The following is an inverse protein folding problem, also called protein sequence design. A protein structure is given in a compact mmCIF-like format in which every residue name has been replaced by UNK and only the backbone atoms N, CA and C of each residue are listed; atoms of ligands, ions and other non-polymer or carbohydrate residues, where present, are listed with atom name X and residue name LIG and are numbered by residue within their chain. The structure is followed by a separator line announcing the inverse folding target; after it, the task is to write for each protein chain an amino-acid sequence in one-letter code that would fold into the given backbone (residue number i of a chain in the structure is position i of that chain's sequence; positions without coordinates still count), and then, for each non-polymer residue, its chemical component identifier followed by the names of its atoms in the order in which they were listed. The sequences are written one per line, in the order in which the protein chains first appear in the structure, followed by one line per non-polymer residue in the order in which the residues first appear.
data_IF_876847891350
#
_entry.id   IF_876847891350
#
_cell.length_a   1.000
_cell.length_b   1.000
_cell.length_c   1.000
_cell.angle_alpha   90.00
_cell.angle_beta   90.00
_cell.angle_gamma   90.00
#
_symmetry.space_group_name_H-M   'P 1'
#
loop_
_entity.id
_entity.type
_entity.pdbx_description
1 polymer ?
#
# COMPACT_ATOMS: atom_id res chain seq x y z
N UNK A 1 32.01 -47.58 7.45
CA UNK A 1 32.73 -46.43 6.81
C UNK A 1 32.03 -45.30 7.71
N UNK A 2 32.61 -44.36 7.70
CA UNK A 2 32.12 -43.09 9.09
C UNK A 2 31.71 -42.08 8.12
N UNK A 3 30.51 -41.93 8.05
CA UNK A 3 29.62 -40.94 7.45
C UNK A 3 30.03 -39.58 7.61
N UNK A 4 30.95 -39.28 8.37
CA UNK A 4 32.02 -38.17 9.01
C UNK A 4 33.11 -37.76 8.60
N UNK A 5 34.27 -36.83 7.85
CA UNK A 5 35.22 -37.32 8.13
C UNK A 5 35.50 -35.64 8.35
N UNK A 6 36.85 -35.70 9.45
CA UNK A 6 37.41 -34.46 9.74
C UNK A 6 38.46 -34.32 8.81
N UNK A 7 38.95 -33.35 8.04
CA UNK A 7 40.75 -32.88 7.63
C UNK A 7 40.51 -31.35 7.54
N UNK A 8 41.73 -31.16 8.17
CA UNK A 8 42.05 -29.42 7.83
C UNK A 8 41.38 -28.72 8.18
N UNK A 9 40.37 -28.76 9.31
CA UNK A 9 39.09 -28.04 9.97
C UNK A 9 38.23 -27.61 8.58
N UNK A 10 38.24 -28.69 7.74
CA UNK A 10 36.53 -28.73 6.84
C UNK A 10 36.13 -30.40 7.21
N UNK A 11 35.15 -30.33 7.38
CA UNK A 11 34.04 -31.78 7.43
C UNK A 11 33.33 -31.76 5.90
N UNK A 12 33.99 -32.82 5.48
CA UNK A 12 33.17 -33.93 4.46
C UNK A 12 32.36 -34.64 4.70
N UNK A 13 30.98 -34.39 4.41
CA UNK A 13 29.64 -35.04 4.30
C UNK A 13 29.70 -36.53 3.22
N UNK A 14 30.30 -37.39 3.73
CA UNK A 14 29.63 -38.57 2.13
C UNK A 14 28.29 -38.97 2.79
N UNK A 15 28.14 -38.19 1.28
CA UNK A 15 25.74 -38.32 1.06
C UNK A 15 25.95 -38.85 -0.21
N UNK A 16 25.38 -40.26 -0.35
CA UNK A 16 25.02 -40.65 -1.69
C UNK A 16 24.11 -39.70 -2.53
N UNK A 17 24.40 -39.09 -4.03
CA UNK A 17 23.71 -38.36 -4.65
C UNK A 17 22.07 -38.82 -4.61
N UNK A 18 21.84 -39.75 -4.49
CA UNK A 18 20.26 -40.22 -4.26
C UNK A 18 19.86 -39.90 -3.62
N UNK A 19 20.14 -40.17 -2.09
CA UNK A 19 20.06 -39.54 -0.18
C UNK A 19 19.91 -37.95 -0.71
N UNK A 20 21.20 -37.15 -1.49
CA UNK A 20 20.67 -35.72 -1.42
C UNK A 20 19.15 -35.32 -1.79
N UNK A 21 19.41 -35.86 -3.30
CA UNK A 21 17.91 -35.79 -4.20
C UNK A 21 16.54 -36.31 -3.68
N UNK A 22 16.46 -37.40 -2.87
CA UNK A 22 14.95 -37.62 -1.79
C UNK A 22 14.94 -36.70 -0.88
N UNK A 23 16.00 -36.24 -0.04
CA UNK A 23 16.13 -35.05 0.30
C UNK A 23 15.81 -33.48 0.34
N UNK A 24 16.03 -33.46 -0.87
CA UNK A 24 15.80 -32.13 -1.54
C UNK A 24 14.33 -32.38 -2.19
N UNK A 25 13.84 -33.76 -2.64
CA UNK A 25 12.13 -33.53 -3.03
C UNK A 25 11.24 -33.95 -2.03
N UNK A 26 12.12 -33.96 -0.75
CA UNK A 26 10.93 -34.61 0.45
C UNK A 26 10.92 -32.87 0.99
N UNK A 27 11.91 -31.93 1.07
CA UNK A 27 12.27 -30.51 1.58
C UNK A 27 11.12 -29.66 0.74
N UNK A 28 11.43 -29.74 -1.06
CA UNK A 28 10.10 -29.20 -1.84
C UNK A 28 9.09 -29.91 -1.37
N UNK A 29 8.88 -31.19 -1.05
CA UNK A 29 7.35 -31.35 -0.43
C UNK A 29 6.59 -31.12 0.59
N UNK A 30 7.45 -31.18 1.28
CA UNK A 30 6.94 -30.29 2.84
C UNK A 30 6.70 -28.99 2.58
N UNK A 31 7.04 -28.06 1.69
CA UNK A 31 7.38 -26.63 1.86
C UNK A 31 5.75 -26.82 0.92
N UNK A 32 5.94 -27.11 -0.11
CA UNK A 32 4.30 -27.66 -1.08
C UNK A 32 3.60 -27.36 -0.10
N UNK A 33 3.43 -28.74 1.11
CA UNK A 33 2.72 -28.82 1.41
C UNK A 33 2.12 -27.89 2.80
N UNK A 34 2.90 -27.41 2.97
CA UNK A 34 2.48 -26.08 4.65
C UNK A 34 2.15 -25.32 3.74
N UNK A 35 2.57 -24.92 2.91
CA UNK A 35 1.91 -23.92 1.42
C UNK A 35 0.95 -23.96 1.09
N UNK A 36 0.39 -24.91 0.78
CA UNK A 36 -1.04 -25.98 0.38
C UNK A 36 -1.87 -25.86 1.56
N UNK A 37 -1.34 -26.68 2.80
CA UNK A 37 -2.26 -26.66 3.86
C UNK A 37 -2.57 -25.38 4.48
N UNK A 38 -1.31 -24.41 4.84
CA UNK A 38 -1.01 -23.01 5.30
C UNK A 38 -2.27 -22.03 4.58
N UNK A 39 -2.98 -23.20 3.47
CA UNK A 39 -4.05 -21.59 2.80
C UNK A 39 -3.19 -20.75 2.89
N UNK A 40 -2.45 -19.82 1.35
CA UNK A 40 -2.91 -18.56 1.48
C UNK A 40 -4.51 -18.63 1.33
N UNK A 41 -4.78 -18.11 2.71
CA UNK A 41 -6.60 -17.56 2.64
C UNK A 41 -5.44 -16.19 1.80
N UNK A 42 -6.48 -16.34 0.44
CA UNK A 42 -6.55 -14.99 -0.10
C UNK A 42 -6.40 -13.62 0.35
N UNK A 43 -5.54 -12.95 1.32
CA UNK A 43 -5.61 -11.79 2.13
C UNK A 43 -7.17 -11.21 1.48
N UNK A 44 -8.39 -11.35 2.42
CA UNK A 44 -9.79 -10.54 1.34
C UNK A 44 -8.93 -9.63 1.56
N UNK A 45 -8.75 -9.21 0.77
CA UNK A 45 -8.19 -7.31 0.48
C UNK A 45 -9.80 -6.59 0.92
N UNK A 46 -9.56 -6.42 2.32
CA UNK A 46 -10.78 -6.07 3.16
C UNK A 46 -10.75 -4.53 2.22
N UNK A 47 -11.66 -4.76 1.65
CA UNK A 47 -11.94 -3.24 1.13
C UNK A 47 -12.98 -2.64 1.43
N UNK A 48 -12.87 -1.25 2.17
CA UNK A 48 -13.62 -0.78 3.30
C UNK A 48 -14.19 0.49 2.20
N UNK A 49 -15.40 1.32 2.44
CA UNK A 49 -15.77 2.58 1.86
C UNK A 49 -15.25 3.68 2.93
N UNK A 50 -14.23 4.40 2.33
CA UNK A 50 -14.40 5.70 3.16
C UNK A 50 -14.78 6.94 2.49
N UNK A 51 -15.36 8.05 3.29
CA UNK A 51 -15.53 8.89 2.83
C UNK A 51 -15.13 10.40 3.39
N UNK A 52 -14.55 11.53 2.83
CA UNK A 52 -14.19 12.54 3.80
C UNK A 52 -14.95 13.89 2.64
N UNK A 53 -14.17 14.70 3.22
CA UNK A 53 -14.80 16.23 2.46
C UNK A 53 -13.26 16.62 1.90
N UNK A 54 -13.46 16.96 0.61
CA UNK A 54 -12.43 17.93 -0.27
C UNK A 54 -12.82 19.26 -0.96
N UNK A 55 -12.39 20.06 -0.46
CA UNK A 55 -13.00 21.79 -1.12
C UNK A 55 -14.55 21.83 -0.97
N UNK A 56 -15.42 21.31 -0.05
CA UNK A 56 -16.59 21.95 0.43
C UNK A 56 -17.32 20.10 -0.39
N UNK A 57 -16.93 19.47 -0.97
CA UNK A 57 -17.74 18.41 -1.34
C UNK A 57 -17.34 17.30 -0.95
N UNK A 58 -18.20 16.63 -0.64
CA UNK A 58 -17.72 14.56 -0.33
C UNK A 58 -17.12 13.72 -0.86
N UNK A 59 -16.07 13.09 -0.76
CA UNK A 59 -15.60 11.97 -2.06
C UNK A 59 -15.87 10.86 -0.91
N UNK A 60 -16.37 10.00 -2.05
CA UNK A 60 -16.60 8.14 -1.30
C UNK A 60 -15.44 7.43 -2.20
N UNK A 61 -14.85 6.57 -1.79
CA UNK A 61 -14.01 6.20 -2.56
C UNK A 61 -13.85 4.65 -2.06
N UNK A 62 -13.48 3.88 -2.16
CA UNK A 62 -13.13 2.26 -1.70
C UNK A 62 -11.62 2.33 -1.80
N UNK A 63 -11.56 1.55 -0.31
CA UNK A 63 -10.33 1.57 0.32
C UNK A 63 -9.26 0.24 0.59
N UNK A 64 -8.60 0.08 0.26
CA UNK A 64 -8.10 -1.47 0.95
C UNK A 64 -6.96 -1.24 1.92
N UNK A 65 -6.32 -2.29 2.58
CA UNK A 65 -5.57 -2.15 3.92
C UNK A 65 -4.26 -2.63 3.00
N UNK A 66 -3.33 -1.83 3.11
CA UNK A 66 -2.04 -2.16 2.65
C UNK A 66 -0.81 -2.08 3.43
N UNK A 67 -0.60 -3.41 4.31
CA UNK A 67 0.65 -2.97 5.47
C UNK A 67 1.70 -3.04 5.42
N UNK A 68 2.08 -2.12 3.75
CA UNK A 68 3.54 -2.22 3.34
C UNK A 68 3.37 -0.26 3.15
N UNK A 69 2.48 0.50 3.49
CA UNK A 69 1.76 1.56 2.98
C UNK A 69 1.75 2.30 4.74
N UNK A 70 3.08 3.09 4.35
CA UNK A 70 3.68 3.71 5.90
C UNK A 70 3.94 5.32 5.58
N UNK A 71 3.21 5.87 4.19
CA UNK A 71 3.05 7.35 3.96
C UNK A 71 3.04 7.99 5.21
N UNK A 72 3.48 9.24 6.05
CA UNK A 72 3.02 10.48 6.68
C UNK A 72 3.04 11.49 6.02
N UNK A 73 2.38 12.51 6.52
CA UNK A 73 2.31 14.01 6.53
C UNK A 73 3.77 14.56 7.38
N UNK A 74 4.43 15.01 6.31
CA UNK A 74 5.85 15.44 6.93
C UNK A 74 5.38 16.75 8.01
N UNK A 75 4.22 17.77 7.95
CA UNK A 75 4.21 18.58 8.76
C UNK A 75 3.29 18.52 9.91
N UNK A 76 2.04 17.13 10.04
CA UNK A 76 1.40 16.83 11.20
C UNK A 76 2.09 15.53 11.80
N UNK A 77 2.56 14.60 10.80
CA UNK A 77 2.92 12.82 11.37
C UNK A 77 2.09 12.06 11.03
N UNK A 78 0.96 12.42 10.95
CA UNK A 78 -0.02 11.76 10.76
C UNK A 78 -0.15 10.48 9.46
N UNK A 79 -0.60 9.40 9.89
CA UNK A 79 -1.07 8.60 8.46
C UNK A 79 -1.59 9.24 7.20
N UNK A 80 -1.26 8.63 6.06
CA UNK A 80 -1.85 9.69 4.90
C UNK A 80 -2.62 8.57 3.97
N UNK A 81 -3.40 8.68 3.52
CA UNK A 81 -3.88 7.80 2.84
C UNK A 81 -3.74 7.89 1.13
N UNK A 82 -3.47 7.00 0.44
CA UNK A 82 -2.80 7.04 -0.63
C UNK A 82 -4.18 6.78 -1.63
N UNK A 83 -4.70 7.72 -2.85
CA UNK A 83 -5.07 7.87 -3.95
C UNK A 83 -4.60 7.51 -5.44
N UNK A 84 -5.11 6.60 -5.77
CA UNK A 84 -4.82 6.47 -7.37
C UNK A 84 -5.63 7.84 -7.59
N UNK A 85 -5.42 8.71 -8.46
CA UNK A 85 -5.63 9.68 -9.16
C UNK A 85 -6.45 9.54 -10.45
N UNK A 86 -6.07 8.58 -11.45
CA UNK A 86 -6.54 8.04 -12.24
C UNK A 86 -8.57 7.56 -12.22
N UNK A 87 -7.97 6.27 -10.79
CA UNK A 87 -9.04 6.23 -10.30
C UNK A 87 -10.46 6.45 -9.55
N UNK A 88 -9.92 7.91 -8.80
CA UNK A 88 -10.87 8.50 -8.55
C UNK A 88 -11.28 9.44 -9.18
N UNK A 89 -10.85 10.11 -10.45
CA UNK A 89 -11.05 11.35 -11.38
C UNK A 89 -12.25 11.81 -11.43
N UNK A 90 -13.03 10.72 -11.97
CA UNK A 90 -14.58 10.78 -11.86
C UNK A 90 -15.52 11.47 -10.70
N UNK A 91 -14.81 11.23 -9.62
CA UNK A 91 -15.82 11.72 -8.21
C UNK A 91 -14.59 12.75 -7.24
N UNK A 92 -13.60 13.33 -8.21
CA UNK A 92 -13.28 14.40 -7.45
C UNK A 92 -13.59 15.77 -7.97
N UNK A 93 -13.76 16.97 -6.98
CA UNK A 93 -14.58 18.46 -7.48
C UNK A 93 -13.04 18.50 -8.37
N UNK A 94 -13.95 19.22 -9.56
CA UNK A 94 -13.17 19.82 -10.66
C UNK A 94 -12.14 20.84 -10.88
N UNK A 95 -11.63 21.38 -9.60
CA UNK A 95 -10.83 22.09 -9.12
C UNK A 95 -9.46 21.33 -9.03
N UNK A 96 -9.74 20.65 -8.09
CA UNK A 96 -8.59 19.18 -7.35
C UNK A 96 -8.33 18.31 -8.59
N UNK A 97 -9.13 18.26 -9.87
CA UNK A 97 -9.24 17.52 -10.78
C UNK A 97 -8.17 18.35 -11.87
N UNK A 98 -8.27 19.24 -11.56
CA UNK A 98 -7.27 20.60 -13.12
C UNK A 98 -6.21 20.63 -12.23
N UNK A 99 -5.72 20.77 -10.47
CA UNK A 99 -4.75 20.85 -10.09
C UNK A 99 -3.88 19.76 -9.81
N UNK A 100 -3.98 18.66 -9.89
CA UNK A 100 -3.71 17.21 -10.06
C UNK A 100 -3.03 17.10 -11.51
N UNK A 101 -3.75 17.56 -12.39
CA UNK A 101 -3.81 16.86 -14.01
C UNK A 101 -2.42 17.93 -13.99
N UNK A 102 -2.40 19.31 -13.57
CA UNK A 102 -0.91 20.37 -13.88
C UNK A 102 0.23 19.44 -13.10
N UNK A 103 -0.26 19.84 -11.95
CA UNK A 103 0.88 18.73 -10.93
C UNK A 103 1.66 17.68 -11.56
N UNK A 104 1.18 16.63 -12.14
CA UNK A 104 1.16 15.04 -12.77
C UNK A 104 1.77 15.91 -14.40
N UNK A 105 1.63 16.49 -14.99
CA UNK A 105 2.66 17.34 -15.93
C UNK A 105 3.68 18.01 -15.80
N UNK A 106 4.10 17.93 -15.00
CA UNK A 106 5.28 18.69 -14.31
C UNK A 106 4.99 20.13 -14.29
N UNK A 107 3.74 20.57 -14.19
CA UNK A 107 4.04 22.30 -14.06
C UNK A 107 4.18 23.00 -12.42
N UNK A 108 3.89 21.69 -11.69
CA UNK A 108 3.38 22.15 -10.31
C UNK A 108 3.12 23.69 -9.60
N UNK A 109 2.14 23.85 -9.61
CA UNK A 109 0.95 24.57 -9.33
C UNK A 109 1.12 25.21 -7.83
N UNK A 110 1.70 26.29 -7.89
CA UNK A 110 1.83 27.12 -6.46
C UNK A 110 0.14 27.09 -5.57
N UNK A 111 -0.23 27.30 -6.58
CA UNK A 111 -2.02 27.94 -5.70
C UNK A 111 -2.43 26.85 -5.76
N UNK A 112 -3.35 26.61 -4.81
CA UNK A 112 -3.98 24.82 -4.49
C UNK A 112 -5.70 25.60 -4.86
N UNK A 113 -6.44 24.20 -4.95
CA UNK A 113 -7.63 24.59 -5.32
C UNK A 113 -8.51 25.36 -3.86
N UNK A 114 -9.25 26.05 -3.97
CA UNK A 114 -9.97 26.79 -3.07
C UNK A 114 -10.73 26.16 -2.02
N UNK A 115 -10.51 25.93 -0.92
CA UNK A 115 -10.78 25.37 0.39
C UNK A 115 -9.95 24.50 0.45
N UNK A 116 -8.80 23.88 -0.23
CA UNK A 116 -7.71 23.06 0.25
C UNK A 116 -6.78 23.43 0.55
N UNK A 117 -5.88 22.84 1.72
CA UNK A 117 -4.32 23.09 1.92
C UNK A 117 -3.83 22.04 1.73
N UNK A 118 -2.63 22.68 0.90
CA UNK A 118 -2.15 21.76 -0.40
C UNK A 118 -0.96 20.87 1.08
N UNK A 119 -0.10 19.34 1.00
CA UNK A 119 0.56 18.96 1.24
C UNK A 119 1.12 18.43 0.04
N UNK A 120 2.55 17.79 0.30
CA UNK A 120 3.58 17.56 -0.44
C UNK A 120 4.07 16.33 0.06
N UNK A 121 3.68 15.17 -0.14
CA UNK A 121 4.18 14.03 0.60
C UNK A 121 5.49 13.10 0.17
N UNK A 122 6.44 12.91 0.58
CA UNK A 122 7.36 12.19 0.28
C UNK A 122 7.02 10.55 0.16
N UNK A 123 7.01 10.02 -0.94
CA UNK A 123 6.51 8.61 -1.30
C UNK A 123 8.30 8.05 -1.65
N UNK A 124 9.04 6.96 -0.67
CA UNK A 124 10.05 6.19 -0.68
C UNK A 124 9.40 4.85 -1.24
N UNK A 125 9.46 4.31 -2.47
CA UNK A 125 9.54 3.10 -3.00
C UNK A 125 10.58 2.51 -3.26
N UNK A 126 11.01 1.22 -3.17
CA UNK A 126 12.30 0.43 -3.47
C UNK A 126 12.75 0.92 -4.62
N UNK A 127 11.64 1.12 -5.73
CA UNK A 127 12.07 1.52 -7.35
C UNK A 127 11.94 2.89 -7.06
N UNK A 128 11.25 3.52 -6.64
CA UNK A 128 11.24 5.46 -6.81
C UNK A 128 11.17 6.38 -5.38
N UNK A 129 12.20 7.23 -5.68
CA UNK A 129 11.86 8.54 -5.01
C UNK A 129 10.58 9.62 -5.31
N UNK A 130 9.06 10.18 -4.95
CA UNK A 130 8.71 10.67 -5.34
C UNK A 130 7.93 11.71 -4.41
N UNK A 131 7.50 13.00 -4.68
CA UNK A 131 6.53 14.03 -4.45
C UNK A 131 5.35 14.10 -4.54
N UNK A 132 4.65 13.20 -3.87
CA UNK A 132 3.28 13.34 -3.95
C UNK A 132 2.39 14.61 -3.60
N UNK A 133 1.54 14.84 -4.54
CA UNK A 133 0.41 16.30 -4.28
C UNK A 133 -0.57 15.62 -3.39
N UNK A 134 -0.73 16.34 -2.01
CA UNK A 134 -2.03 15.84 -1.57
C UNK A 134 -2.54 16.87 -0.76
N UNK A 135 -3.52 16.71 -0.29
CA UNK A 135 -4.41 17.84 0.80
C UNK A 135 -4.67 17.35 2.26
N UNK A 136 -4.92 18.32 3.50
CA UNK A 136 -5.05 18.09 4.50
C UNK A 136 -6.51 17.99 4.53
N UNK A 137 -7.21 17.28 5.44
CA UNK A 137 -8.59 16.36 5.51
C UNK A 137 -8.90 16.24 6.92
N UNK A 138 -9.98 17.44 7.33
CA UNK A 138 -10.66 17.91 8.72
C UNK A 138 -10.73 16.45 9.73
N UNK A 139 -11.59 15.26 8.26
CA UNK A 139 -12.25 14.11 9.30
C UNK A 139 -12.08 13.23 7.83
N UNK A 140 -11.84 12.07 8.25
CA UNK A 140 -11.91 10.59 6.91
C UNK A 140 -12.80 10.03 8.02
N UNK A 141 -13.97 9.01 7.51
CA UNK A 141 -15.15 8.28 7.98
C UNK A 141 -14.79 7.12 7.00
N UNK A 142 -14.50 5.82 7.82
CA UNK A 142 -14.54 4.84 7.22
C UNK A 142 -16.58 4.62 7.22
N UNK A 143 -16.57 3.52 6.17
CA UNK A 143 -18.04 3.24 6.19
C UNK A 143 -17.91 1.57 5.78
N UNK A 144 -18.26 0.78 7.17
CA UNK A 144 -18.36 -0.38 7.33
C UNK A 144 -20.07 -1.04 7.51
N UNK A 145 -19.96 -2.51 7.42
CA UNK A 145 -20.98 -2.95 7.88
C UNK A 145 -21.93 -2.43 9.36
N UNK A 146 -20.68 -2.64 10.10
CA UNK A 146 -21.05 -2.21 11.28
C UNK A 146 -21.27 -0.66 11.55
N UNK A 147 -21.36 0.24 10.74
CA UNK A 147 -21.33 1.59 10.36
C UNK A 147 -20.69 2.67 9.88
N UNK A 148 -20.97 3.40 10.51
CA UNK A 148 -19.90 4.86 9.85
C UNK A 148 -19.03 5.00 11.31
N UNK A 149 -17.58 5.22 11.12
CA UNK A 149 -16.51 5.60 12.17
C UNK A 149 -15.41 6.35 11.63
N UNK A 150 -15.49 7.52 12.30
CA UNK A 150 -14.93 9.04 11.71
C UNK A 150 -12.91 8.18 12.35
N UNK A 151 -12.22 8.02 11.33
CA UNK A 151 -10.31 8.30 12.02
C UNK A 151 -9.65 9.34 12.10
N UNK A 152 -10.54 10.20 12.16
CA UNK A 152 -10.38 11.73 12.31
C UNK A 152 -8.95 12.40 11.49
N UNK A 153 -8.61 13.85 11.69
CA UNK A 153 -7.55 14.42 10.96
C UNK A 153 -6.92 13.46 10.26
N UNK A 154 -6.72 13.82 9.33
CA UNK A 154 -5.11 13.21 7.91
C UNK A 154 -5.41 14.03 6.99
N UNK A 155 -4.02 13.29 6.03
CA UNK A 155 -3.86 14.17 4.81
C UNK A 155 -4.05 12.59 3.46
N UNK A 156 -4.47 13.26 2.48
CA UNK A 156 -4.87 12.08 1.25
C UNK A 156 -3.79 12.67 0.58
N UNK A 157 -2.89 11.59 -0.37
CA UNK A 157 -2.02 11.96 -1.28
C UNK A 157 -2.01 11.65 -2.28
N UNK A 158 -2.06 11.54 -3.82
CA UNK A 158 -2.66 11.03 -5.01
C UNK A 158 -1.12 10.87 -5.87
N UNK A 159 -1.00 9.82 -6.04
CA UNK A 159 -0.44 8.99 -7.42
C UNK A 159 -1.10 8.83 -8.89
N UNK A 160 -0.06 9.10 -9.62
CA UNK A 160 -0.23 9.08 -10.95
C UNK A 160 -0.79 7.65 -11.90
N UNK A 161 -0.61 6.23 -10.96
CA UNK A 161 -0.56 5.20 -11.65
C UNK A 161 -1.84 4.87 -10.68
N UNK A 162 -2.49 3.90 -11.70
CA UNK A 162 -3.78 3.03 -11.25
C UNK A 162 -3.07 1.93 -10.19
N UNK A 163 -4.18 1.64 -9.44
CA UNK A 163 -4.06 0.35 -8.75
C UNK A 163 -4.48 -0.82 -9.54
N UNK A 164 -3.17 -1.87 -9.12
CA UNK A 164 -3.34 -3.37 -10.15
C UNK A 164 -4.90 -3.89 -10.30
N UNK A 165 -5.73 -3.90 -9.37
CA UNK A 165 -6.55 -4.58 -9.49
C UNK A 165 -7.50 -3.85 -9.44
N UNK A 166 -7.72 -2.55 -9.77
CA UNK A 166 -9.24 -1.82 -10.35
C UNK A 166 -10.35 -1.81 -9.48
N UNK A 167 -10.01 -2.83 -7.90
CA UNK A 167 -11.19 -3.12 -7.31
C UNK A 167 -11.46 -1.74 -6.29
N UNK A 168 -10.12 -1.30 -6.29
CA UNK A 168 -10.59 -0.47 -4.92
C UNK A 168 -9.78 1.18 -5.62
N UNK A 169 -9.85 2.39 -5.33
CA UNK A 169 -9.15 3.76 -5.38
C UNK A 169 -7.93 4.27 -4.21
N UNK A 170 -8.15 3.95 -3.30
CA UNK A 170 -7.15 4.12 -2.27
C UNK A 170 -6.57 3.36 -1.43
N UNK A 171 -5.47 3.30 -0.72
CA UNK A 171 -4.81 2.44 -0.31
C UNK A 171 -4.58 3.28 1.10
N UNK A 172 -4.30 2.71 2.44
CA UNK A 172 -4.57 2.90 3.98
C UNK A 172 -3.65 1.98 4.54
N UNK A 173 -2.68 2.31 5.09
CA UNK A 173 -1.50 1.60 5.79
C UNK A 173 -2.18 1.04 6.89
N UNK A 174 -1.39 0.26 7.98
CA UNK A 174 -1.76 -0.53 9.45
C UNK A 174 -2.07 0.90 10.60
N UNK A 175 -1.29 1.92 10.07
CA UNK A 175 -1.19 2.99 10.89
C UNK A 175 -2.61 3.86 11.35
N UNK A 176 -3.63 3.36 10.48
CA UNK A 176 -5.04 4.00 10.61
C UNK A 176 -5.63 3.25 11.54
N UNK A 177 -5.48 1.83 12.15
CA UNK A 177 -5.50 1.25 12.78
C UNK A 177 -5.37 1.07 14.31
#
# INVERSE_FOLDING_TARGET
TPLLQTANLTVYLRISPVVLLLLSAASCGAVWLVLHFSGSTPQTTRTIGIEFELCGAPVRLRATLDTGCHLKDPVTCLPVLLISWPAAKGRLPGGVNAFLGQWFQGLHPSTPPVGASLRVIPCNTAAQHALLPGFAVADISTITEAGMQSLGRTAVAFCPQPFQSGEYEALYGSDFL
#
